data_IF_152769149361
#
_entry.id   IF_152769149361
#
_cell.length_a   1.000
_cell.length_b   1.000
_cell.length_c   1.000
_cell.angle_alpha   90.00
_cell.angle_beta   90.00
_cell.angle_gamma   90.00
#
_symmetry.space_group_name_H-M   'P 1'
#
loop_
_entity.id
_entity.type
_entity.pdbx_description
1 polymer ?
#
# COMPACT_ATOMS: atom_id res chain seq x y z
N UNK A 1 10.26 -22.92 1.08
CA UNK A 1 9.79 -22.27 2.07
C UNK A 1 8.60 -21.70 1.99
N UNK A 2 6.79 -22.35 2.85
CA UNK A 2 5.86 -21.78 2.56
C UNK A 2 5.36 -21.02 4.51
N UNK A 3 5.08 -19.87 4.25
CA UNK A 3 4.32 -19.40 5.37
C UNK A 3 3.09 -19.49 5.79
N UNK A 4 2.69 -19.79 6.55
CA UNK A 4 1.20 -19.96 6.86
C UNK A 4 -0.12 -19.10 6.83
N UNK A 5 -0.60 -19.00 6.54
CA UNK A 5 -1.90 -18.05 6.39
C UNK A 5 -2.81 -18.22 7.49
N UNK A 6 -3.08 -17.55 8.32
CA UNK A 6 -4.16 -17.17 9.76
C UNK A 6 -5.12 -15.76 9.35
N UNK A 7 -6.77 -15.91 9.45
CA UNK A 7 -7.58 -15.13 8.82
C UNK A 7 -8.03 -14.72 10.37
N UNK A 8 -8.13 -13.07 10.43
CA UNK A 8 -9.03 -12.56 11.34
C UNK A 8 -10.61 -13.24 11.13
N UNK A 9 -11.59 -12.79 12.07
CA UNK A 9 -13.16 -13.06 11.66
C UNK A 9 -13.51 -11.82 10.87
N UNK A 10 -12.77 -10.75 10.59
CA UNK A 10 -12.98 -9.69 9.66
C UNK A 10 -12.97 -9.93 8.51
N UNK A 11 -11.33 -10.24 8.38
CA UNK A 11 -10.99 -11.01 7.27
C UNK A 11 -11.90 -11.59 6.75
N UNK A 12 -12.01 -12.79 7.22
CA UNK A 12 -13.01 -13.35 6.58
C UNK A 12 -14.66 -12.91 6.22
N UNK A 13 -14.83 -11.71 6.53
CA UNK A 13 -15.75 -11.04 6.23
C UNK A 13 -15.47 -10.43 4.98
N UNK A 14 -14.47 -9.76 5.03
CA UNK A 14 -13.99 -9.12 3.91
C UNK A 14 -13.59 -9.95 2.55
N UNK A 15 -13.23 -11.13 2.79
CA UNK A 15 -13.14 -12.62 1.66
C UNK A 15 -14.49 -12.75 1.19
N UNK A 16 -15.50 -12.86 1.99
CA UNK A 16 -17.25 -12.85 0.92
C UNK A 16 -17.36 -11.86 0.14
N UNK A 17 -16.97 -10.79 0.91
CA UNK A 17 -17.33 -9.28 -0.30
C UNK A 17 -16.29 -9.39 -1.11
N UNK A 18 -15.06 -9.66 -1.39
CA UNK A 18 -14.15 -10.30 -2.31
C UNK A 18 -14.35 -11.33 -3.25
N UNK A 19 -15.39 -12.46 -2.97
CA UNK A 19 -15.54 -13.62 -3.92
C UNK A 19 -17.27 -13.02 -4.42
N UNK A 20 -17.46 -12.31 -4.23
CA UNK A 20 -18.74 -11.43 -4.94
C UNK A 20 -18.73 -10.32 -5.92
N UNK A 21 -16.80 -9.79 -5.41
CA UNK A 21 -16.82 -9.05 -6.92
C UNK A 21 -15.69 -9.59 -7.78
N UNK A 22 -15.42 -8.84 -8.74
CA UNK A 22 -14.68 -8.91 -9.76
C UNK A 22 -12.95 -8.66 -9.50
N UNK A 23 -12.69 -9.18 -7.66
CA UNK A 23 -11.05 -8.78 -7.20
C UNK A 23 -10.47 -9.88 -6.59
N UNK A 24 -11.71 -10.96 -6.85
CA UNK A 24 -11.47 -12.67 -6.50
C UNK A 24 -10.16 -12.71 -6.70
N UNK A 25 -9.94 -12.52 -8.26
CA UNK A 25 -8.30 -13.90 -8.79
C UNK A 25 -7.48 -12.66 -8.16
N UNK A 26 -7.05 -11.53 -8.52
CA UNK A 26 -6.40 -10.68 -7.82
C UNK A 26 -5.98 -10.26 -6.40
N UNK A 27 -6.53 -10.54 -5.20
CA UNK A 27 -6.30 -11.07 -3.94
C UNK A 27 -6.31 -12.55 -3.60
N UNK A 28 -6.53 -13.78 -4.86
CA UNK A 28 -5.61 -14.77 -4.22
C UNK A 28 -4.80 -14.50 -4.87
N UNK A 29 -4.19 -13.97 -5.97
CA UNK A 29 -2.58 -14.26 -6.39
C UNK A 29 -1.95 -13.76 -5.23
N UNK A 30 -1.95 -12.30 -4.68
CA UNK A 30 -1.74 -11.57 -3.65
C UNK A 30 -1.36 -12.43 -2.64
N UNK A 31 -2.20 -13.45 -2.27
CA UNK A 31 -2.15 -14.17 -0.80
C UNK A 31 -1.15 -15.07 -1.16
N UNK A 32 -1.63 -15.70 -2.34
CA UNK A 32 -0.58 -16.65 -3.03
C UNK A 32 1.23 -16.24 -2.61
N UNK A 33 1.00 -15.15 -2.64
CA UNK A 33 2.31 -14.73 -3.13
C UNK A 33 2.89 -13.98 -0.98
N UNK A 34 1.75 -14.12 -0.72
CA UNK A 34 2.32 -13.47 0.65
C UNK A 34 2.82 -15.02 1.10
N UNK A 35 2.15 -15.75 0.98
CA UNK A 35 2.33 -17.33 1.64
C UNK A 35 3.80 -18.29 1.01
N UNK A 36 4.46 -17.82 0.16
CA UNK A 36 5.64 -17.94 0.25
C UNK A 36 6.39 -17.00 0.25
N UNK A 37 6.44 -15.67 0.46
CA UNK A 37 7.16 -14.68 0.73
C UNK A 37 6.63 -13.63 1.35
N UNK A 38 6.53 -13.00 2.43
CA UNK A 38 5.44 -12.16 2.81
C UNK A 38 6.35 -10.74 3.08
N UNK A 39 7.57 -10.45 2.37
CA UNK A 39 8.28 -9.56 2.12
C UNK A 39 9.29 -9.13 0.81
N UNK A 40 8.57 -10.30 -0.09
CA UNK A 40 8.96 -9.94 -1.34
C UNK A 40 8.64 -8.80 -2.37
N UNK A 41 9.43 -8.18 -2.72
CA UNK A 41 9.26 -7.00 -3.48
C UNK A 41 10.36 -7.47 -5.40
N UNK A 42 9.48 -7.04 -6.23
CA UNK A 42 8.05 -6.75 -6.14
C UNK A 42 7.27 -7.81 -5.94
N UNK A 43 5.86 -7.81 -5.79
CA UNK A 43 4.33 -6.06 -5.65
C UNK A 43 5.02 -5.47 -4.41
N UNK A 44 4.90 -4.17 -4.71
CA UNK A 44 5.87 -2.89 -3.37
C UNK A 44 4.76 -3.39 -2.15
N UNK A 45 5.04 -3.00 -1.11
CA UNK A 45 4.37 -3.13 0.38
C UNK A 45 4.37 -2.18 0.76
N UNK A 46 3.65 -1.34 1.87
CA UNK A 46 3.72 -0.33 2.44
C UNK A 46 4.09 -0.66 4.09
N UNK A 47 4.86 -0.33 5.33
CA UNK A 47 4.76 -0.78 6.48
C UNK A 47 3.97 0.21 7.04
N UNK A 48 2.96 -0.47 7.91
CA UNK A 48 2.04 0.43 8.87
C UNK A 48 3.10 0.77 10.26
N UNK A 49 2.49 2.08 11.01
CA UNK A 49 3.16 2.79 11.75
C UNK A 49 2.19 3.14 12.78
N UNK A 50 2.09 3.21 13.65
CA UNK A 50 1.22 3.56 14.85
C UNK A 50 0.78 2.16 15.60
N UNK A 51 -0.30 2.14 16.02
CA UNK A 51 -1.38 1.39 16.67
C UNK A 51 -1.32 -0.13 15.68
N UNK A 52 -0.53 -0.06 14.32
CA UNK A 52 -0.65 -1.10 13.41
C UNK A 52 0.72 -1.51 13.12
N UNK A 53 1.47 -0.85 14.30
CA UNK A 53 3.15 -0.97 14.05
C UNK A 53 3.14 -2.77 14.03
N UNK A 54 4.47 -3.30 12.89
CA UNK A 54 4.29 -4.47 12.62
C UNK A 54 3.34 -5.70 11.94
N UNK A 55 2.63 -4.22 11.31
CA UNK A 55 1.13 -4.79 10.20
C UNK A 55 1.98 -4.11 9.21
N UNK A 56 1.92 -5.11 7.82
CA UNK A 56 2.08 -4.29 6.39
C UNK A 56 0.71 -4.16 5.71
N UNK A 57 0.96 -3.34 4.20
CA UNK A 57 0.01 -3.25 3.71
C UNK A 57 0.38 -3.39 2.25
N UNK A 58 -0.78 -4.36 1.51
CA UNK A 58 -0.29 -4.94 0.05
C UNK A 58 -1.15 -3.72 -0.64
N UNK A 59 -1.47 -3.27 -2.17
CA UNK A 59 -2.74 -2.96 -2.97
C UNK A 59 -3.05 -4.22 -3.73
N UNK A 60 -4.62 -4.21 -3.69
CA UNK A 60 -5.22 -5.33 -4.47
C UNK A 60 -5.61 -4.10 -6.22
N UNK A 61 -6.11 -3.18 -5.51
CA UNK A 61 -6.77 -2.08 -6.64
C UNK A 61 -6.51 -0.64 -5.83
N UNK A 62 -6.89 -0.19 -6.71
CA UNK A 62 -6.65 1.99 -6.05
C UNK A 62 -7.16 2.19 -4.41
N UNK A 63 -8.28 1.48 -4.89
CA UNK A 63 -9.27 1.52 -3.27
C UNK A 63 -8.80 0.59 -2.40
N UNK A 64 -8.80 -0.84 -2.39
CA UNK A 64 -8.70 -1.87 -1.62
C UNK A 64 -7.25 -2.33 -1.41
N UNK A 65 -7.09 -2.64 -0.01
CA UNK A 65 -5.51 -3.32 0.33
C UNK A 65 -5.82 -4.28 1.45
N UNK A 66 -4.88 -5.38 1.06
CA UNK A 66 -4.39 -6.41 1.54
C UNK A 66 -3.92 -6.03 3.38
N UNK A 67 -4.58 -6.06 4.68
CA UNK A 67 -3.65 -5.66 5.68
C UNK A 67 -3.21 -7.08 6.28
N UNK A 68 -1.97 -7.56 6.67
CA UNK A 68 -1.23 -8.67 7.14
C UNK A 68 -0.20 -8.42 8.55
N UNK A 69 0.10 -8.69 9.28
CA UNK A 69 0.95 -9.00 10.52
C UNK A 69 1.90 -10.29 10.17
N UNK A 70 3.23 -10.54 10.45
CA UNK A 70 3.94 -11.44 10.03
C UNK A 70 4.43 -11.95 11.57
N UNK A 71 4.69 -13.48 11.88
CA UNK A 71 4.86 -13.91 13.10
C UNK A 71 5.86 -14.46 12.78
N UNK A 72 7.15 -13.95 12.77
CA UNK A 72 8.58 -14.80 12.48
C UNK A 72 8.49 -15.70 12.77
N UNK A 73 8.68 -15.68 14.10
CA UNK A 73 8.71 -16.97 15.28
C UNK A 73 8.09 -18.02 14.75
N UNK A 74 6.68 -18.05 14.12
CA UNK A 74 6.06 -19.32 13.80
C UNK A 74 5.93 -19.39 12.17
N UNK A 75 6.81 -18.34 11.54
CA UNK A 75 6.70 -18.55 10.43
C UNK A 75 5.13 -18.53 9.71
N UNK A 76 4.06 -17.36 10.40
CA UNK A 76 2.50 -17.22 10.16
C UNK A 76 2.53 -15.84 9.47
N UNK A 77 1.40 -15.94 8.50
CA UNK A 77 1.11 -14.34 8.33
C UNK A 77 -0.72 -14.52 8.56
N UNK A 78 -0.58 -13.56 9.70
CA UNK A 78 -2.00 -13.00 9.85
C UNK A 78 -2.60 -11.84 9.23
N UNK A 79 -3.56 -12.39 8.50
CA UNK A 79 -4.55 -11.58 7.54
C UNK A 79 -5.49 -10.62 8.34
N UNK A 80 -5.35 -9.45 8.19
CA UNK A 80 -6.33 -8.44 9.18
C UNK A 80 -7.21 -8.15 8.52
N UNK A 81 -7.24 -7.75 7.51
CA UNK A 81 -8.02 -7.10 6.47
C UNK A 81 -7.96 -7.52 5.02
N UNK A 82 -8.69 -7.31 3.89
CA UNK A 82 -8.75 -7.60 2.85
C UNK A 82 -9.80 -6.86 1.93
N UNK A 83 -10.43 -5.89 2.37
CA UNK A 83 -12.32 -5.20 2.08
C UNK A 83 -11.29 -3.38 2.88
N UNK A 84 -10.43 -2.81 3.15
CA UNK A 84 -10.96 -1.21 3.41
C UNK A 84 -11.38 -0.55 1.77
N UNK A 85 -12.73 -0.07 2.87
CA UNK A 85 -13.47 0.56 2.05
C UNK A 85 -13.43 1.92 2.52
N UNK A 86 -12.98 2.98 1.19
CA UNK A 86 -13.12 4.52 1.51
C UNK A 86 -14.37 4.61 1.83
N UNK A 87 -15.47 4.72 2.53
CA UNK A 87 -16.53 5.73 2.34
C UNK A 87 -16.60 6.85 1.70
N UNK A 88 -17.32 6.55 0.15
CA UNK A 88 -17.79 7.86 -0.31
C UNK A 88 -19.05 7.88 0.64
N UNK A 89 -18.89 9.03 1.37
CA UNK A 89 -20.15 9.48 1.82
C UNK A 89 -20.66 10.67 0.88
N UNK A 90 -21.71 9.83 -0.06
CA UNK A 90 -22.27 11.07 -0.78
C UNK A 90 -22.87 12.30 0.23
N UNK A 91 -22.63 13.07 0.74
CA UNK A 91 -23.24 14.34 1.00
C UNK A 91 -23.27 15.25 0.03
N UNK A 92 -24.79 15.35 -0.80
CA UNK A 92 -25.38 16.22 -1.31
C UNK A 92 -24.71 16.02 -3.09
N UNK A 93 -24.70 16.91 -3.64
CA UNK A 93 -23.90 17.21 -5.01
C UNK A 93 -22.78 16.95 -5.65
N UNK A 94 -21.93 17.04 -4.72
CA UNK A 94 -20.22 17.30 -4.28
C UNK A 94 -20.19 15.78 -3.90
N UNK A 95 -18.94 15.02 -4.92
CA UNK A 95 -18.83 13.94 -4.43
C UNK A 95 -17.34 14.44 -4.19
N UNK A 96 -17.25 14.03 -2.63
CA UNK A 96 -15.60 14.19 -2.01
C UNK A 96 -15.29 12.35 -1.75
N UNK A 97 -14.48 12.86 -2.18
CA UNK A 97 -13.57 11.35 -1.53
C UNK A 97 -12.63 11.68 -0.13
N UNK A 98 -13.38 10.96 1.07
CA UNK A 98 -13.02 11.01 2.21
C UNK A 98 -11.69 10.10 2.38
N UNK A 99 -10.44 10.80 2.41
CA UNK A 99 -9.42 9.76 2.67
C UNK A 99 -9.16 9.26 4.35
N UNK A 100 -9.61 8.56 4.83
CA UNK A 100 -9.64 8.42 6.50
C UNK A 100 -8.11 8.62 6.92
N UNK A 101 -7.05 8.95 6.17
CA UNK A 101 -5.76 9.34 6.36
C UNK A 101 -5.20 10.67 5.99
N UNK A 102 -6.40 11.55 5.49
CA UNK A 102 -5.45 12.90 5.46
C UNK A 102 -6.68 13.97 6.23
N UNK A 103 -6.55 13.74 7.39
CA UNK A 103 -6.80 14.44 8.32
C UNK A 103 -5.67 15.14 9.00
N UNK A 104 -4.66 15.43 8.62
CA UNK A 104 -3.31 16.00 9.35
C UNK A 104 -3.07 17.49 8.73
N UNK A 105 -3.11 17.74 6.91
CA UNK A 105 -2.72 18.86 6.66
C UNK A 105 -3.51 19.14 5.35
N UNK A 106 -4.46 19.90 5.80
CA UNK A 106 -5.32 21.37 5.16
C UNK A 106 -5.74 22.26 6.38
N UNK A 107 -5.27 22.71 7.11
CA UNK A 107 -5.64 24.38 7.99
C UNK A 107 -4.36 24.92 7.60
N UNK A 108 -4.58 26.30 7.28
CA UNK A 108 -4.07 26.93 6.85
C UNK A 108 -3.17 27.21 5.75
N UNK A 109 -4.44 27.35 4.51
CA UNK A 109 -4.22 28.36 3.36
C UNK A 109 -4.93 29.61 3.61
N UNK A 110 -3.96 30.58 4.05
CA UNK A 110 -4.31 31.75 4.06
C UNK A 110 -4.01 32.46 2.75
N UNK A 111 -5.07 33.55 2.18
CA UNK A 111 -4.69 34.02 0.95
C UNK A 111 -3.91 34.98 0.88
N UNK A 112 -2.63 34.60 0.02
CA UNK A 112 -1.94 36.11 -0.45
C UNK A 112 -0.32 35.71 -0.78
N UNK A 113 -0.30 36.93 -1.82
CA UNK A 113 0.82 37.17 -2.54
C UNK A 113 1.54 36.10 -3.18
N UNK A 114 1.41 36.22 -4.78
CA UNK A 114 2.83 36.34 -6.20
C UNK A 114 3.48 37.13 -5.50
N UNK A 115 4.52 36.50 -5.39
CA UNK A 115 6.22 36.63 -6.06
C UNK A 115 6.85 35.61 -7.12
N UNK A 116 6.54 36.12 -7.52
CA UNK A 116 8.00 35.72 -9.05
C UNK A 116 9.29 35.31 -8.52
N UNK A 117 9.65 34.39 -8.74
CA UNK A 117 10.92 33.73 -8.88
C UNK A 117 11.09 32.66 -10.13
N UNK A 118 11.49 32.95 -11.57
CA UNK A 118 12.59 32.59 -12.44
C UNK A 118 12.85 31.09 -12.31
N UNK A 119 12.67 30.70 -13.52
CA UNK A 119 13.27 29.78 -13.84
C UNK A 119 14.64 29.51 -14.08
N UNK A 120 14.64 28.62 -13.46
CA UNK A 120 16.57 27.52 -13.66
C UNK A 120 16.11 26.29 -13.99
N UNK A 121 16.75 25.22 -15.15
CA UNK A 121 16.64 23.98 -14.68
C UNK A 121 17.92 23.48 -14.98
N UNK A 122 18.10 23.19 -13.98
CA UNK A 122 19.61 22.59 -13.67
C UNK A 122 19.47 20.90 -14.20
N UNK A 123 20.66 21.15 -15.17
CA UNK A 123 21.17 19.89 -15.86
C UNK A 123 21.68 18.79 -14.54
N UNK A 124 21.09 17.62 -16.30
CA UNK A 124 21.48 16.05 -15.48
C UNK A 124 23.12 15.64 -15.17
N UNK A 125 23.68 15.34 -14.31
CA UNK A 125 24.47 14.31 -13.84
C UNK A 125 24.75 13.30 -14.29
N UNK A 126 25.35 13.51 -16.05
CA UNK A 126 26.36 11.72 -15.89
C UNK A 126 27.64 11.96 -15.37
N UNK A 127 27.87 10.48 -14.58
CA UNK A 127 28.96 10.46 -14.25
C UNK A 127 29.03 9.20 -14.07
N UNK A 128 30.00 8.59 -15.28
CA UNK A 128 31.85 7.67 -14.87
C UNK A 128 31.12 6.32 -14.43
N UNK A 129 31.17 5.16 -15.35
CA UNK A 129 32.29 4.99 -15.69
C UNK A 129 33.05 3.82 -14.44
N UNK A 130 33.03 2.30 -14.48
CA UNK A 130 33.98 1.60 -14.03
C UNK A 130 33.81 0.61 -15.20
N UNK A 131 35.11 0.62 -15.74
CA UNK A 131 35.51 -0.53 -16.27
C UNK A 131 36.26 -1.33 -15.53
N UNK A 132 35.56 -3.02 -15.25
CA UNK A 132 36.10 -4.22 -14.94
C UNK A 132 36.82 -4.74 -15.73
N UNK A 133 38.37 -4.48 -15.86
CA UNK A 133 38.75 -5.65 -16.77
C UNK A 133 38.92 -7.26 -16.40
N UNK A 134 38.45 -8.17 -17.17
CA UNK A 134 39.14 -9.84 -16.75
C UNK A 134 39.01 -10.66 -18.06
N UNK A 135 40.02 -10.96 -18.23
CA UNK A 135 40.61 -12.16 -19.09
C UNK A 135 39.81 -12.82 -20.37
N UNK A 136 40.27 -12.52 -21.53
CA UNK A 136 41.24 -13.24 -22.37
C UNK A 136 41.13 -13.21 -23.92
#
# INVERSE_FOLDING_TARGET
MSWELVYTKQAQKDAKKLNQSNLREKAQALLDFIKINPFQNPPPYEKLVGDLSGAYSRRINVQHRIVYEVIESANTVKILRMWTHFEVIKTGKDTKLLCPYTAITLRLLTPTLIHHITVHPHQPTESVAQEEPVDK
#
